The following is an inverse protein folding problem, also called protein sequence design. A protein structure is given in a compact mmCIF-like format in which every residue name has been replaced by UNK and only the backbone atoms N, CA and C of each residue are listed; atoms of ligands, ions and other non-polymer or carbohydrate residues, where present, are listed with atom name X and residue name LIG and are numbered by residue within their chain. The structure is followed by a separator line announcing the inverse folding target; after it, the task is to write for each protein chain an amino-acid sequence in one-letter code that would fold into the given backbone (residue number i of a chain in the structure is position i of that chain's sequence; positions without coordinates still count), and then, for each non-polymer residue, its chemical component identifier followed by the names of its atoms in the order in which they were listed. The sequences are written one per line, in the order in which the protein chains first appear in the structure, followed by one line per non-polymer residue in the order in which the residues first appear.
data_IF_617354700057
#
_entry.id   IF_617354700057
#
_cell.length_a   1.000
_cell.length_b   1.000
_cell.length_c   1.000
_cell.angle_alpha   90.00
_cell.angle_beta   90.00
_cell.angle_gamma   90.00
#
_symmetry.space_group_name_H-M   'P 1'
#
loop_
_entity.id
_entity.type
_entity.pdbx_description
1 polymer ?
#
# COMPACT_ATOMS: atom_id res chain seq x y z
N UNK A 1 -7.33 -5.86 24.44
CA UNK A 1 -5.69 -6.84 24.94
C UNK A 1 -6.51 -7.64 25.56
N UNK A 2 -5.61 -8.86 25.51
CA UNK A 2 -5.04 -10.08 26.42
C UNK A 2 -3.31 -9.79 26.81
N UNK A 3 -3.50 -10.87 28.01
CA UNK A 3 -1.94 -10.37 28.62
C UNK A 3 -0.61 -11.10 27.11
N UNK A 4 -1.10 -11.94 26.08
CA UNK A 4 -0.45 -12.40 25.12
C UNK A 4 -0.15 -11.01 23.95
N UNK A 5 -1.28 -10.51 23.97
CA UNK A 5 -1.50 -9.13 22.91
C UNK A 5 -0.01 -8.08 23.86
N UNK A 6 -0.74 -7.77 25.33
CA UNK A 6 0.25 -6.50 25.66
C UNK A 6 1.65 -6.88 25.82
N UNK A 7 2.22 -8.68 25.75
CA UNK A 7 3.59 -8.53 25.40
C UNK A 7 4.11 -8.50 24.08
N UNK A 8 3.08 -9.10 22.98
CA UNK A 8 3.09 -8.79 22.21
C UNK A 8 3.49 -7.66 21.18
N UNK A 9 2.74 -6.89 21.79
CA UNK A 9 2.80 -5.47 21.19
C UNK A 9 3.72 -4.52 22.25
N UNK A 10 3.98 -4.91 23.37
CA UNK A 10 4.44 -3.98 24.15
C UNK A 10 5.26 -2.90 23.40
N UNK A 11 6.36 -3.04 22.74
CA UNK A 11 7.29 -2.24 21.75
C UNK A 11 6.69 -0.90 21.41
N UNK A 12 5.62 -1.11 20.72
CA UNK A 12 4.52 -0.27 20.10
C UNK A 12 4.07 0.84 21.71
N UNK A 13 3.52 -0.16 22.70
CA UNK A 13 2.68 0.11 24.17
C UNK A 13 3.78 1.59 24.43
N UNK A 14 5.24 1.10 24.35
CA UNK A 14 6.09 2.05 25.07
C UNK A 14 5.80 3.10 24.21
N UNK A 15 5.95 3.30 23.11
CA UNK A 15 5.43 4.81 22.28
C UNK A 15 4.44 5.32 22.99
N UNK A 16 4.93 6.86 23.04
CA UNK A 16 3.71 8.01 23.59
C UNK A 16 2.82 8.22 22.73
N UNK A 17 3.30 7.84 21.40
CA UNK A 17 2.43 8.33 20.07
C UNK A 17 1.57 7.07 19.47
N UNK A 18 1.18 6.12 20.44
CA UNK A 18 1.14 4.83 20.14
C UNK A 18 0.49 4.66 21.59
N UNK A 19 0.73 4.50 22.96
CA UNK A 19 -0.07 4.16 23.52
C UNK A 19 -0.81 2.69 23.68
N UNK A 20 -1.92 2.53 24.78
CA UNK A 20 -2.53 1.07 24.65
C UNK A 20 -3.84 1.34 23.79
N UNK A 21 -4.01 2.80 23.92
CA UNK A 21 -5.41 3.25 23.19
C UNK A 21 -4.53 3.42 21.69
N UNK A 22 -3.58 3.37 20.87
CA UNK A 22 -3.13 3.22 19.72
C UNK A 22 -2.95 2.25 19.09
N UNK A 23 -2.86 1.06 19.96
CA UNK A 23 -2.35 -0.20 19.62
C UNK A 23 -3.97 -0.96 19.45
N UNK A 24 -5.09 -0.26 20.27
CA UNK A 24 -6.30 -0.86 20.33
C UNK A 24 -6.70 -0.41 18.91
N UNK A 25 -6.58 0.97 18.57
CA UNK A 25 -6.63 1.32 17.37
C UNK A 25 -6.45 0.24 16.55
N UNK A 26 -5.06 -0.05 15.86
CA UNK A 26 -4.43 -0.74 15.15
C UNK A 26 -5.49 -1.86 14.87
N UNK A 27 -5.75 -2.44 16.17
CA UNK A 27 -6.69 -4.24 16.25
C UNK A 27 -8.11 -4.06 15.78
N UNK A 28 -8.37 -2.43 16.07
CA UNK A 28 -9.80 -2.35 15.33
C UNK A 28 -9.84 -1.92 13.96
N UNK A 29 -8.71 -1.75 13.18
CA UNK A 29 -8.32 -1.25 12.23
C UNK A 29 -8.65 -2.32 10.89
N UNK A 30 -9.12 -1.75 9.47
CA UNK A 30 -8.37 -2.71 8.46
C UNK A 30 -7.95 -1.67 7.31
N UNK A 31 -7.19 -2.91 6.46
CA UNK A 31 -6.26 -2.26 5.43
C UNK A 31 -6.41 -2.94 3.99
N UNK A 32 -6.57 -2.38 3.07
CA UNK A 32 -6.79 -3.10 1.60
C UNK A 32 -5.48 -2.68 1.08
N UNK A 33 -4.75 -3.82 0.29
CA UNK A 33 -3.48 -4.00 -0.18
C UNK A 33 -3.86 -4.59 -1.18
N UNK A 34 -3.49 -3.78 -2.86
CA UNK A 34 -3.65 -4.37 -4.06
C UNK A 34 -2.27 -4.21 -4.81
N UNK A 35 -1.77 -5.79 -4.64
CA UNK A 35 -0.41 -6.61 -4.97
C UNK A 35 0.21 -7.10 -4.18
N UNK A 36 0.48 -8.32 -3.81
CA UNK A 36 1.23 -9.58 -3.05
C UNK A 36 2.69 -9.50 -3.82
N UNK A 37 2.98 -8.76 -5.28
CA UNK A 37 4.67 -8.87 -5.13
C UNK A 37 5.58 -7.88 -4.50
N UNK A 38 6.78 -7.48 -5.16
CA UNK A 38 7.65 -7.23 -4.27
C UNK A 38 7.55 -6.31 -3.29
N UNK A 39 6.66 -5.41 -3.41
CA UNK A 39 6.46 -4.58 -2.33
C UNK A 39 5.32 -4.65 -1.30
N UNK A 40 4.06 -5.16 -1.78
CA UNK A 40 3.28 -6.32 -0.88
C UNK A 40 4.05 -7.15 -0.14
N UNK A 41 4.93 -7.57 -0.92
CA UNK A 41 5.43 -8.77 0.09
C UNK A 41 6.26 -8.50 1.25
N UNK A 42 6.95 -6.93 0.93
CA UNK A 42 7.71 -6.48 2.23
C UNK A 42 6.61 -5.49 3.00
N UNK A 43 5.15 -5.15 2.91
CA UNK A 43 4.86 -4.23 3.38
C UNK A 43 3.91 -5.17 4.18
N UNK A 44 2.80 -6.49 3.90
CA UNK A 44 1.93 -6.91 4.25
C UNK A 44 2.21 -7.44 6.19
N UNK A 45 4.01 -8.24 5.67
CA UNK A 45 4.58 -8.82 7.26
C UNK A 45 4.14 -7.67 8.33
N UNK A 46 4.58 -6.19 8.11
CA UNK A 46 4.63 -5.11 9.01
C UNK A 46 3.40 -5.05 9.21
N UNK A 47 2.25 -5.02 8.70
CA UNK A 47 0.90 -3.92 8.61
C UNK A 47 0.18 -5.52 10.04
N UNK A 48 0.63 -6.98 9.45
CA UNK A 48 0.11 -7.66 10.24
C UNK A 48 0.54 -8.17 11.65
N UNK A 49 2.38 -7.68 11.83
CA UNK A 49 2.79 -7.82 13.25
C UNK A 49 3.01 -6.86 13.86
N UNK A 50 2.49 -5.79 13.04
CA UNK A 50 2.31 -4.25 14.17
C UNK A 50 0.57 -4.61 14.80
N UNK A 51 -0.40 -5.94 14.27
CA UNK A 51 -1.49 -5.76 15.14
C UNK A 51 -2.92 -4.90 14.34
N UNK A 52 -2.69 -4.86 12.71
CA UNK A 52 -3.67 -4.41 12.01
C UNK A 52 -4.54 -5.75 11.93
N UNK A 53 -5.88 -5.61 12.15
CA UNK A 53 -6.91 -6.31 12.98
C UNK A 53 -7.81 -7.15 11.81
N UNK A 54 -7.33 -6.45 10.65
CA UNK A 54 -8.16 -7.04 9.54
C UNK A 54 -7.40 -6.36 8.26
N UNK A 55 -7.05 -7.47 7.34
CA UNK A 55 -6.23 -7.51 5.77
C UNK A 55 -6.80 -7.98 5.20
N UNK A 56 -7.05 -6.80 3.92
CA UNK A 56 -7.78 -7.51 2.65
C UNK A 56 -6.88 -7.54 1.79
N UNK A 57 -6.00 -8.74 0.81
CA UNK A 57 -5.12 -8.74 0.39
C UNK A 57 -6.35 -8.85 -1.18
N UNK A 58 -5.55 -8.66 -2.44
CA UNK A 58 -5.82 -8.63 -4.00
C UNK A 58 -4.50 -8.88 -4.61
N UNK A 59 -4.55 -9.98 -5.38
CA UNK A 59 -3.42 -10.25 -6.39
C UNK A 59 -3.95 -11.21 -7.29
N UNK A 60 -3.76 -11.24 -8.49
CA UNK A 60 -4.36 -12.51 -9.37
C UNK A 60 -3.46 -13.49 -9.61
N UNK A 61 -2.12 -13.18 -9.45
CA UNK A 61 -1.36 -14.07 -9.84
C UNK A 61 -0.51 -15.28 -9.09
N UNK A 62 0.23 -16.17 -9.99
CA UNK A 62 0.82 -17.54 -8.88
C UNK A 62 2.49 -16.88 -8.74
N UNK A 63 2.74 -17.26 -7.45
CA UNK A 63 4.45 -17.81 -7.04
C UNK A 63 4.88 -18.32 -8.14
N UNK A 64 6.16 -17.68 -8.86
CA UNK A 64 6.85 -17.86 -9.70
C UNK A 64 8.85 -17.94 -9.56
N UNK A 65 9.32 -19.10 -10.08
CA UNK A 65 10.88 -18.74 -9.40
C UNK A 65 11.02 -17.39 -9.95
N UNK A 66 11.22 -16.78 -11.07
CA UNK A 66 11.47 -15.45 -10.81
C UNK A 66 11.08 -14.30 -10.42
N UNK A 67 9.89 -14.64 -9.31
CA UNK A 67 9.43 -13.75 -8.16
C UNK A 67 10.43 -13.74 -6.88
N UNK A 68 11.15 -14.99 -6.59
CA UNK A 68 11.63 -15.20 -4.93
C UNK A 68 12.88 -14.45 -4.88
N UNK A 69 13.47 -13.79 -5.75
CA UNK A 69 14.61 -13.28 -5.92
C UNK A 69 14.45 -11.79 -4.75
N UNK A 70 13.10 -11.04 -5.27
CA UNK A 70 12.81 -10.14 -4.15
C UNK A 70 11.29 -10.30 -3.42
N UNK A 71 10.48 -10.75 -3.59
CA UNK A 71 9.43 -11.10 -2.61
C UNK A 71 9.51 -12.37 -1.78
N UNK A 72 10.27 -11.63 -0.45
CA UNK A 72 11.15 -12.71 0.24
C UNK A 72 10.11 -13.16 1.09
N UNK A 73 8.84 -12.83 1.20
CA UNK A 73 7.81 -13.11 1.96
C UNK A 73 7.20 -14.90 1.37
N UNK A 74 7.90 -15.37 0.30
CA UNK A 74 7.17 -16.45 -0.52
C UNK A 74 8.77 -17.65 -0.52
N UNK A 75 8.40 -18.79 -0.14
CA UNK A 75 9.61 -19.93 -0.16
C UNK A 75 9.32 -20.83 -1.54
N UNK A 76 10.39 -21.52 -2.04
CA UNK A 76 10.10 -22.11 -3.26
C UNK A 76 9.63 -23.43 -3.18
N UNK A 77 8.99 -23.88 -2.25
CA UNK A 77 7.80 -24.50 -1.74
C UNK A 77 6.39 -23.88 -2.14
N UNK A 78 6.06 -22.48 -2.63
CA UNK A 78 4.76 -21.54 -2.85
C UNK A 78 5.01 -21.43 -4.04
N UNK A 79 6.02 -22.32 -4.87
CA UNK A 79 6.06 -22.30 -6.75
C UNK A 79 4.77 -22.58 -7.31
N UNK A 80 4.16 -21.65 -7.50
CA UNK A 80 2.96 -22.34 -8.57
C UNK A 80 1.76 -22.37 -7.68
N UNK A 81 1.35 -21.91 -6.36
CA UNK A 81 0.23 -21.28 -5.65
C UNK A 81 0.19 -19.70 -6.03
N UNK A 82 -1.55 -19.70 -5.81
CA UNK A 82 -1.72 -18.14 -5.59
C UNK A 82 -1.21 -16.99 -4.55
N UNK A 83 -1.11 -16.34 -5.17
CA UNK A 83 0.04 -15.32 -4.44
C UNK A 83 -0.67 -14.90 -2.64
N UNK A 84 -2.03 -14.55 -2.93
CA UNK A 84 -2.52 -14.22 -2.06
C UNK A 84 -2.81 -15.67 -1.39
N UNK A 85 -2.87 -17.11 -1.48
CA UNK A 85 -2.85 -18.00 -0.63
C UNK A 85 -1.84 -17.99 0.45
N UNK A 86 -0.49 -18.11 -0.47
CA UNK A 86 1.09 -18.12 -0.06
C UNK A 86 1.06 -16.77 1.45
N UNK A 87 0.91 -15.90 0.96
CA UNK A 87 0.81 -14.91 1.86
C UNK A 87 -0.22 -15.03 3.24
N UNK A 88 -1.33 -15.07 2.68
CA UNK A 88 -2.26 -15.16 4.19
C UNK A 88 -2.01 -16.35 4.95
N UNK A 89 -1.64 -17.45 4.46
CA UNK A 89 -0.45 -18.68 5.04
C UNK A 89 0.87 -18.11 6.13
N UNK A 90 1.51 -16.67 5.23
CA UNK A 90 2.34 -16.13 5.79
C UNK A 90 2.07 -15.52 7.25
N UNK A 91 1.03 -14.72 6.73
CA UNK A 91 0.54 -13.83 7.55
C UNK A 91 0.05 -14.18 8.69
N UNK A 92 -0.94 -15.16 8.94
CA UNK A 92 -1.45 -16.19 10.12
C UNK A 92 -0.31 -16.39 10.70
N UNK A 93 1.02 -17.18 10.25
CA UNK A 93 1.57 -17.24 10.82
C UNK A 93 2.45 -16.70 11.82
N UNK A 94 2.48 -15.22 11.36
CA UNK A 94 3.14 -14.07 11.82
C UNK A 94 2.15 -13.67 13.39
N UNK A 95 1.30 -13.32 12.72
CA UNK A 95 0.07 -13.18 13.68
C UNK A 95 -1.77 -13.65 13.28
N UNK A 96 -1.57 -14.99 14.40
CA UNK A 96 -3.11 -15.23 14.24
C UNK A 96 -3.84 -14.88 14.37
N UNK A 97 -3.82 -13.73 15.22
CA UNK A 97 -4.77 -12.36 15.83
C UNK A 97 -5.83 -11.44 14.36
N UNK A 98 -4.75 -11.23 13.18
CA UNK A 98 -5.03 -10.91 12.02
C UNK A 98 -6.25 -11.80 11.37
N UNK A 99 -7.40 -11.03 10.91
CA UNK A 99 -8.13 -11.98 10.21
C UNK A 99 -7.62 -11.35 8.36
N UNK A 100 -7.61 -12.07 7.62
CA UNK A 100 -7.02 -12.21 6.44
C UNK A 100 -7.91 -12.29 5.64
N UNK A 101 -8.47 -11.44 4.48
CA UNK A 101 -9.18 -11.66 3.46
C UNK A 101 -8.31 -12.04 2.27
N UNK A 102 -8.67 -12.86 1.11
CA UNK A 102 -8.27 -12.62 0.09
C UNK A 102 -9.04 -12.95 -1.09
N UNK A 103 -8.73 -11.65 -2.22
CA UNK A 103 -9.08 -11.41 -3.02
C UNK A 103 -7.80 -12.29 -4.52
N UNK A 104 -9.00 -11.92 -5.74
CA UNK A 104 -8.39 -12.03 -6.62
C UNK A 104 -8.00 -10.50 -7.58
N UNK A 105 -8.37 -10.54 -8.87
CA UNK A 105 -7.84 -8.94 -9.06
C UNK A 105 -9.45 -8.34 -8.79
N UNK A 106 -9.10 -6.88 -8.14
CA UNK A 106 -10.29 -6.27 -8.15
C UNK A 106 -10.87 -5.23 -9.10
N UNK A 107 -11.73 -5.46 -9.09
CA UNK A 107 -12.92 -4.54 -10.61
C UNK A 107 -13.27 -3.19 -9.82
N UNK A 108 -13.78 -1.76 -10.37
CA UNK A 108 -14.28 -0.97 -9.77
C UNK A 108 -15.76 -1.37 -8.98
N UNK A 109 -16.21 -2.35 -8.94
CA UNK A 109 -17.56 -2.39 -8.37
C UNK A 109 -16.83 -3.18 -6.89
N UNK A 110 -15.99 -3.94 -6.77
CA UNK A 110 -15.33 -4.72 -5.53
C UNK A 110 -14.96 -3.66 -4.77
N UNK A 111 -13.78 -2.85 -5.30
CA UNK A 111 -13.40 -1.28 -4.84
C UNK A 111 -14.41 -0.74 -4.55
N UNK A 112 -15.41 -0.53 -4.75
CA UNK A 112 -16.20 0.39 -4.12
C UNK A 112 -16.94 -0.03 -3.27
N UNK A 113 -16.77 -1.42 -3.01
CA UNK A 113 -17.55 -2.27 -1.84
C UNK A 113 -16.64 -1.87 -0.85
N UNK A 114 -15.80 -2.44 -0.86
CA UNK A 114 -14.60 -2.79 -0.09
C UNK A 114 -13.71 -1.73 0.93
N UNK A 115 -13.33 -0.39 -0.10
CA UNK A 115 -12.98 0.46 0.24
C UNK A 115 -13.43 1.28 1.60
N UNK A 116 -14.62 1.40 1.92
CA UNK A 116 -15.59 2.47 3.08
C UNK A 116 -15.21 1.40 4.09
N UNK A 117 -14.68 0.33 3.97
CA UNK A 117 -14.38 -0.65 5.15
C UNK A 117 -12.97 -0.79 5.56
N UNK A 118 -12.38 0.14 4.90
CA UNK A 118 -10.73 0.49 5.40
C UNK A 118 -10.87 1.52 5.29
N UNK A 119 -9.45 1.49 6.67
CA UNK A 119 -8.70 3.08 6.90
C UNK A 119 -7.78 3.32 6.03
N UNK A 120 -7.26 2.36 5.36
CA UNK A 120 -6.32 2.77 4.31
C UNK A 120 -5.86 1.56 3.13
N UNK A 121 -5.56 2.42 1.69
CA UNK A 121 -5.38 1.76 0.72
C UNK A 121 -3.91 1.68 0.56
N UNK A 122 -3.78 0.65 0.41
CA UNK A 122 -1.92 0.13 -0.41
C UNK A 122 -1.88 0.01 -1.88
N UNK A 123 -1.24 0.86 -2.61
CA UNK A 123 -0.99 0.23 -4.04
C UNK A 123 0.11 0.02 -4.04
N UNK A 124 0.53 -1.27 -4.34
CA UNK A 124 1.64 -2.30 -4.48
C UNK A 124 1.84 -2.74 -5.53
N UNK A 125 1.13 -2.13 -6.70
CA UNK A 125 1.22 -2.89 -8.34
C UNK A 125 1.85 -2.39 -8.61
N UNK A 126 2.16 -2.90 -10.31
CA UNK A 126 3.09 -2.46 -11.03
C UNK A 126 2.85 -1.91 -12.64
N UNK A 127 1.71 -2.02 -12.65
CA UNK A 127 0.83 -1.36 -13.86
C UNK A 127 0.34 -0.25 -13.39
N UNK A 128 0.19 1.00 -14.49
CA UNK A 128 -0.23 2.31 -14.48
C UNK A 128 -2.34 1.82 -14.26
N UNK A 129 -2.76 1.05 -14.97
CA UNK A 129 -4.06 0.72 -15.50
C UNK A 129 -5.44 0.15 -14.14
N UNK A 130 -4.17 -0.28 -13.41
CA UNK A 130 -4.51 -0.59 -11.70
C UNK A 130 -4.62 0.58 -10.81
N UNK A 131 -3.04 1.24 -11.21
CA UNK A 131 -2.79 2.40 -9.63
C UNK A 131 -3.61 3.76 -10.29
N UNK A 132 -4.28 3.51 -11.48
CA UNK A 132 -5.40 4.81 -11.79
C UNK A 132 -6.76 4.28 -11.24
N UNK A 133 -6.80 2.91 -11.72
CA UNK A 133 -8.49 2.62 -10.80
C UNK A 133 -8.42 2.43 -9.41
N UNK A 134 -7.43 1.76 -8.71
CA UNK A 134 -7.60 2.11 -7.52
C UNK A 134 -7.61 3.31 -6.83
N UNK A 135 -6.57 5.02 -7.28
CA UNK A 135 -6.71 5.59 -7.03
C UNK A 135 -8.03 6.88 -7.34
N UNK A 136 -8.89 6.62 -8.41
CA UNK A 136 -10.27 7.08 -8.12
C UNK A 136 -10.93 6.25 -7.67
N UNK A 137 -11.01 4.57 -7.19
CA UNK A 137 -11.61 4.24 -6.33
C UNK A 137 -11.82 4.93 -4.99
N UNK A 138 -10.25 5.05 -5.02
CA UNK A 138 -9.84 5.24 -3.12
C UNK A 138 -10.19 7.31 -2.62
N UNK A 139 -9.82 7.69 -4.07
CA UNK A 139 -10.69 9.29 -4.01
C UNK A 139 -12.46 9.23 -3.94
N UNK A 140 -12.94 8.60 -4.77
CA UNK A 140 -14.47 8.42 -4.16
C UNK A 140 -14.74 7.81 -2.69
N UNK A 141 -14.18 6.72 -2.60
CA UNK A 141 -14.44 6.45 -0.98
C UNK A 141 -13.95 7.38 -0.21
N UNK A 142 -12.88 8.54 -0.55
CA UNK A 142 -12.58 9.21 1.00
C UNK A 142 -11.80 8.55 1.74
N UNK A 143 -11.16 7.67 0.73
CA UNK A 143 -10.10 6.20 1.79
C UNK A 143 -8.58 6.74 1.47
N UNK A 144 -7.70 7.41 2.51
CA UNK A 144 -6.29 7.60 2.55
C UNK A 144 -5.43 6.05 1.58
N UNK A 145 -4.80 6.88 0.58
CA UNK A 145 -4.23 5.77 -0.22
C UNK A 145 -2.21 6.12 -0.11
N UNK A 146 -1.61 5.25 -0.14
CA UNK A 146 0.00 4.85 0.01
C UNK A 146 0.37 4.11 -1.23
N UNK A 147 0.94 4.88 -2.12
CA UNK A 147 1.20 4.32 -3.39
C UNK A 147 3.04 4.08 -3.26
N UNK A 148 3.28 3.03 -3.94
CA UNK A 148 4.87 2.70 -4.14
C UNK A 148 5.44 2.40 -5.12
N UNK A 149 6.12 2.44 -5.63
CA UNK A 149 6.98 1.56 -7.00
C UNK A 149 8.38 1.65 -6.74
N UNK A 150 9.16 0.69 -7.52
CA UNK A 150 10.51 0.23 -7.69
C UNK A 150 10.83 0.46 -9.02
N UNK A 151 11.50 0.49 -9.31
CA UNK A 151 12.63 0.11 -10.67
C UNK A 151 13.61 0.68 -11.04
N UNK A 152 14.80 -0.36 -11.15
CA UNK A 152 16.09 -0.13 -11.24
C UNK A 152 16.26 0.01 -9.80
N UNK A 153 16.95 1.18 -9.43
CA UNK A 153 18.01 1.73 -8.22
C UNK A 153 16.88 2.48 -7.64
N UNK A 154 15.51 3.09 -8.28
CA UNK A 154 14.87 3.88 -8.42
C UNK A 154 13.39 3.49 -7.49
N UNK A 155 12.96 3.98 -6.38
CA UNK A 155 12.12 3.60 -5.41
C UNK A 155 11.45 4.94 -5.55
N UNK A 156 9.99 4.86 -5.38
CA UNK A 156 8.69 6.27 -5.11
C UNK A 156 8.17 5.83 -4.00
N UNK A 157 7.76 6.65 -2.98
CA UNK A 157 6.62 6.89 -2.21
C UNK A 157 5.43 7.86 -2.16
N UNK A 158 4.63 7.98 -2.28
CA UNK A 158 3.37 9.37 -2.24
C UNK A 158 2.40 8.88 -1.12
N UNK A 159 1.77 9.56 -0.84
CA UNK A 159 0.65 9.74 -0.12
C UNK A 159 -0.48 10.66 -0.02
N UNK A 160 -1.00 9.85 -0.28
CA UNK A 160 -2.92 10.48 -0.42
C UNK A 160 -3.43 10.62 0.10
N UNK A 161 -3.91 11.88 0.85
CA UNK A 161 -5.34 11.91 2.02
C UNK A 161 -6.62 12.22 1.24
N UNK A 162 -7.35 11.55 0.78
CA UNK A 162 -8.37 11.66 -0.05
C UNK A 162 -9.15 11.74 1.20
N UNK A 163 -9.65 11.50 2.72
CA UNK A 163 -10.07 11.75 3.96
C UNK A 163 -9.95 13.43 4.30
N UNK A 164 -8.88 14.45 3.63
CA UNK A 164 -8.44 15.73 3.60
C UNK A 164 -9.15 16.59 2.35
N UNK A 165 -9.82 17.69 3.18
CA UNK A 165 -10.18 18.63 1.88
C UNK A 165 -8.80 18.80 1.36
N UNK A 166 -9.18 19.34 -0.02
CA UNK A 166 -7.73 20.39 -0.75
C UNK A 166 -6.76 19.17 -1.13
N UNK A 167 -6.00 18.26 -1.11
CA UNK A 167 -5.34 17.30 -1.30
C UNK A 167 -5.47 16.67 -2.59
N UNK A 168 -3.97 16.93 -3.22
CA UNK A 168 -3.71 15.70 -4.56
C UNK A 168 -4.23 14.52 -4.58
N UNK A 169 -4.30 13.74 -5.31
CA UNK A 169 -4.55 12.55 -5.68
C UNK A 169 -3.33 12.11 -7.01
N UNK A 170 -3.11 10.87 -7.15
CA UNK A 170 -2.32 9.95 -7.96
C UNK A 170 -2.29 10.80 -9.20
N UNK A 171 -3.71 11.12 -9.95
CA UNK A 171 -3.51 11.66 -11.24
C UNK A 171 -3.07 13.31 -10.84
N UNK A 172 -3.43 14.05 -10.25
CA UNK A 172 -2.61 15.65 -10.18
C UNK A 172 -1.37 14.96 -10.09
N UNK A 173 -0.52 14.20 -10.03
CA UNK A 173 0.50 13.83 -9.86
C UNK A 173 1.76 13.47 -11.13
N UNK A 174 1.10 12.46 -11.82
CA UNK A 174 1.18 11.34 -12.56
C UNK A 174 0.63 12.10 -14.19
N UNK A 175 -0.48 12.54 -14.06
CA UNK A 175 -1.17 12.55 -15.09
C UNK A 175 -1.60 12.03 -16.13
N UNK A 176 -2.42 12.08 -17.18
CA UNK A 176 -2.40 11.16 -18.16
C UNK A 176 -1.37 10.91 -18.68
N UNK A 177 -0.99 9.15 -19.11
CA UNK A 177 0.50 8.39 -19.41
C UNK A 177 0.68 9.21 -21.52
N UNK A 178 1.80 9.88 -21.37
CA UNK A 178 1.80 10.18 -23.04
C UNK A 178 2.61 8.75 -23.60
N UNK A 179 1.49 7.57 -23.89
CA UNK A 179 1.89 6.35 -24.78
C UNK A 179 2.12 5.22 -23.81
N UNK A 180 1.16 4.19 -24.30
CA UNK A 180 1.36 3.16 -23.36
C UNK A 180 1.77 2.43 -22.49
N UNK A 181 0.54 1.85 -22.04
CA UNK A 181 1.67 0.88 -20.51
C UNK A 181 3.12 0.53 -20.72
N UNK A 182 4.40 1.11 -20.40
CA UNK A 182 5.62 0.48 -20.35
C UNK A 182 5.35 -0.67 -19.28
N UNK A 183 5.39 -1.70 -19.57
CA UNK A 183 5.68 -2.53 -18.07
C UNK A 183 7.01 -2.39 -17.31
N UNK A 184 7.07 -1.87 -16.30
CA UNK A 184 8.08 -2.11 -14.96
C UNK A 184 8.50 -3.50 -15.44
N UNK A 185 7.86 -4.73 -15.67
CA UNK A 185 8.04 -5.50 -15.90
C UNK A 185 9.63 -5.81 -17.15
N UNK A 186 9.73 -4.99 -18.04
CA UNK A 186 10.69 -5.16 -18.76
C UNK A 186 12.60 -4.63 -18.42
N UNK A 187 12.01 -4.00 -17.40
CA UNK A 187 13.32 -2.62 -16.82
C UNK A 187 14.13 -3.38 -15.70
N UNK A 188 13.60 -4.20 -14.95
CA UNK A 188 14.63 -4.47 -13.90
C UNK A 188 13.94 -3.87 -12.46
N UNK A 189 14.62 -4.64 -11.42
CA UNK A 189 14.59 -3.97 -10.05
C UNK A 189 15.72 -4.20 -9.16
N UNK A 190 16.26 -3.42 -8.35
CA UNK A 190 17.33 -4.16 -7.11
C UNK A 190 16.32 -5.08 -5.94
N UNK A 191 16.78 -6.01 -6.15
CA UNK A 191 15.84 -6.85 -4.94
C UNK A 191 15.62 -6.22 -3.61
N UNK A 192 16.62 -5.83 -2.78
CA UNK A 192 16.34 -4.58 -1.39
C UNK A 192 15.13 -3.60 -1.50
N UNK A 193 15.44 -2.91 -2.80
CA UNK A 193 14.61 -1.64 -3.21
C UNK A 193 13.53 -1.59 -2.93
N UNK A 194 12.40 -3.07 -3.50
CA UNK A 194 11.42 -3.13 -3.06
C UNK A 194 10.60 -2.94 -1.88
N UNK A 195 11.58 -3.96 -0.56
CA UNK A 195 11.72 -4.37 0.49
C UNK A 195 11.99 -2.74 1.56
N UNK A 196 12.53 -2.01 0.56
CA UNK A 196 12.56 -0.32 1.23
C UNK A 196 11.10 0.40 1.34
N UNK A 197 11.25 0.32 -0.23
CA UNK A 197 9.80 0.83 -0.37
C UNK A 197 8.14 0.16 0.28
N UNK A 198 7.73 -0.93 0.20
CA UNK A 198 7.02 -1.57 0.97
C UNK A 198 7.29 -1.32 2.18
N UNK A 199 8.37 -1.46 2.92
CA UNK A 199 8.25 -0.92 4.52
C UNK A 199 7.85 0.12 4.99
N UNK A 200 8.42 1.16 3.77
CA UNK A 200 7.85 2.30 4.02
C UNK A 200 6.62 2.52 3.86
N UNK A 201 5.96 1.72 2.86
CA UNK A 201 3.88 2.26 2.65
C UNK A 201 3.80 1.68 3.74
N UNK A 202 3.79 0.67 5.20
CA UNK A 202 3.45 0.03 5.64
C UNK A 202 3.70 1.08 7.46
N UNK A 203 4.43 1.71 6.93
CA UNK A 203 5.19 2.60 7.89
C UNK A 203 4.02 3.70 7.78
N UNK A 204 3.58 4.61 6.82
CA UNK A 204 2.45 5.67 6.50
C UNK A 204 0.99 5.01 6.44
N UNK A 205 0.53 3.83 6.07
CA UNK A 205 -0.03 3.09 6.53
C UNK A 205 -0.75 3.03 8.03
N UNK A 206 0.30 2.35 8.84
CA UNK A 206 0.21 2.48 10.37
C UNK A 206 -0.05 3.81 10.81
N UNK A 207 0.78 4.87 10.37
CA UNK A 207 0.40 6.25 10.77
C UNK A 207 -0.67 6.47 10.73
N UNK A 208 -0.74 6.71 9.28
CA UNK A 208 -2.67 6.64 9.03
C UNK A 208 -3.45 6.15 10.11
N UNK A 209 -3.93 4.88 10.03
CA UNK A 209 -4.33 4.52 11.25
C UNK A 209 -4.44 4.81 12.49
N UNK A 210 -3.39 4.91 12.81
CA UNK A 210 -3.08 5.96 14.03
C UNK A 210 -3.09 7.18 14.51
N UNK A 211 -3.66 7.62 13.20
CA UNK A 211 -4.21 9.19 13.18
C UNK A 211 -2.62 9.94 13.28
N UNK A 212 -1.71 9.38 13.69
CA UNK A 212 -0.48 10.17 13.44
C UNK A 212 -0.23 11.10 11.96
N UNK A 213 0.54 11.90 12.19
CA UNK A 213 1.00 12.79 10.64
C UNK A 213 1.75 12.16 10.15
N UNK A 214 0.89 12.02 8.99
CA UNK A 214 1.42 11.00 7.36
C UNK A 214 2.73 11.99 6.94
N UNK A 215 3.26 11.68 5.58
CA UNK A 215 4.04 12.22 5.06
C UNK A 215 2.99 13.42 4.19
N UNK A 216 3.77 14.50 4.16
CA UNK A 216 3.41 15.50 3.18
C UNK A 216 2.60 15.31 1.88
N UNK A 217 1.98 15.81 1.43
CA UNK A 217 1.23 15.88 0.02
C UNK A 217 2.85 16.11 -0.89
N UNK A 218 3.12 15.17 -1.98
CA UNK A 218 3.81 14.90 -2.60
C UNK A 218 4.18 13.32 -3.63
N UNK A 219 5.73 13.47 -3.49
CA UNK A 219 6.59 12.64 -4.17
C UNK A 219 8.04 12.59 -3.37
N UNK A 220 7.98 11.61 -2.48
CA UNK A 220 9.04 10.40 -2.54
C UNK A 220 10.10 10.05 -3.47
N UNK A 221 10.91 10.34 -3.47
CA UNK A 221 12.08 9.06 -4.81
C UNK A 221 13.23 9.23 -3.61
N UNK A 222 13.49 8.13 -3.38
CA UNK A 222 14.74 7.24 -3.21
C UNK A 222 15.40 6.71 -4.15
N UNK A 223 16.89 7.36 -4.39
CA UNK A 223 17.95 6.53 -5.16
C UNK A 223 18.95 6.03 -3.90
N UNK A 224 18.58 4.63 -4.67
CA UNK A 224 19.36 3.49 -3.79
C UNK A 224 20.69 3.36 -4.54
N UNK A 225 21.43 4.04 -4.62
CA UNK A 225 22.94 4.07 -5.82
C UNK A 225 23.27 5.30 -4.92
N UNK A 226 22.74 6.54 -4.81
CA UNK A 226 23.34 7.16 -4.07
C UNK A 226 22.67 7.11 -2.24
N UNK A 227 21.98 6.26 -2.28
CA UNK A 227 21.41 6.54 -0.49
C UNK A 227 20.58 7.29 -0.11
N UNK A 228 20.15 8.41 -0.99
CA UNK A 228 19.54 10.13 -1.03
C UNK A 228 18.06 9.83 -1.21
N UNK A 229 17.34 10.16 -0.37
CA UNK A 229 16.30 10.90 -0.61
C UNK A 229 15.82 12.22 -0.90
N UNK A 230 14.62 12.45 -1.50
CA UNK A 230 14.12 13.65 -2.62
C UNK A 230 13.00 13.70 -2.24
N UNK A 231 12.06 14.90 -1.85
CA UNK A 231 10.43 15.19 -2.02
C UNK A 231 10.34 15.91 -2.96
N UNK A 232 9.50 15.93 -3.18
CA UNK A 232 8.71 17.19 -4.29
C UNK A 232 7.51 17.28 -3.87
N UNK A 233 7.28 18.50 -3.37
CA UNK A 233 5.90 18.69 -2.86
C UNK A 233 4.78 18.42 -4.24
N UNK A 234 3.40 18.60 -3.75
CA UNK A 234 2.70 18.50 -4.83
C UNK A 234 1.61 19.36 -4.26
N UNK A 235 0.80 19.84 -5.16
CA UNK A 235 -0.52 20.98 -5.13
C UNK A 235 -1.34 19.88 -5.99
N UNK A 236 -2.87 19.76 -5.43
CA UNK A 236 -4.01 19.68 -6.56
C UNK A 236 -4.10 20.38 -7.49
N UNK A 237 -4.11 19.78 -8.86
CA UNK A 237 -4.43 20.04 -9.89
C UNK A 237 -5.91 20.41 -9.93
N UNK A 238 -6.25 22.01 -10.10
CA UNK A 238 -7.89 22.14 -10.44
C UNK A 238 -7.82 21.74 -11.78
N UNK A 239 -7.63 21.11 -12.45
CA UNK A 239 -8.18 20.83 -14.45
C UNK A 239 -7.61 18.98 -13.46
N UNK A 240 -7.55 18.51 -12.78
CA UNK A 240 -7.42 17.04 -12.16
C UNK A 240 -8.68 15.95 -12.94
N UNK A 241 -8.70 15.40 -13.97
CA UNK A 241 -9.67 14.48 -14.05
C UNK A 241 -10.85 13.54 -13.07
N UNK A 242 -9.35 13.31 -11.67
CA UNK A 242 -10.38 12.15 -10.90
C UNK A 242 -10.80 12.82 -9.72
N UNK A 243 -9.96 14.30 -9.34
CA UNK A 243 -10.48 14.55 -8.21
C UNK A 243 -10.81 16.15 -7.84
N UNK A 244 -10.76 16.58 -9.36
CA UNK A 244 -11.62 18.03 -9.48
C UNK A 244 -13.00 18.21 -9.21
N UNK A 245 -13.70 19.24 -8.73
CA UNK A 245 -15.40 19.43 -8.26
C UNK A 245 -15.48 19.24 -10.22
N UNK A 246 -14.73 19.78 -10.88
CA UNK A 246 -15.95 20.30 -12.24
C UNK A 246 -15.43 19.18 -13.29
N UNK A 247 -15.76 18.12 -12.91
CA UNK A 247 -16.76 16.53 -13.65
C UNK A 247 -17.54 17.30 -13.89
N UNK A 248 -17.89 17.45 -15.80
CA UNK A 248 -18.75 17.59 -16.19
C UNK A 248 -19.29 18.94 -16.74
N UNK A 249 -18.36 19.79 -17.22
CA UNK A 249 -18.03 20.96 -18.09
C UNK A 249 -16.55 20.68 -19.13
N UNK A 250 -16.99 20.06 -19.72
CA UNK A 250 -16.18 19.78 -21.03
C UNK A 250 -17.62 20.20 -22.12
N UNK A 251 -17.43 21.36 -22.43
CA UNK A 251 -18.52 21.70 -23.54
C UNK A 251 -18.54 21.00 -24.66
#
# INVERSE_FOLDING_TARGET
MNDQELLRYSRHILLDEIDIGGQQRLLNSAALVVGCGGLGAAALPYLAAAGVGRLLIADDDTVEWSNLQRQVSYSESDVGSLKTAAMAARLHAINSGCRIETFGRLDEAALRELLPQCGVLLDCCDNFATRRAVNAAAHAAGTPLVSGAAVRFSGQLAVFRHDLPEQPCYACLFGEPEGGDGSCALTGVFSPLVGVIGAMQALEALKILLGLPAQPAGLNCYDALAGSWQHFAATKNPACPVCSPNKGKAA
#
